data_IF_470363275183
#
_entry.id   IF_470363275183
#
_cell.length_a   1.000
_cell.length_b   1.000
_cell.length_c   1.000
_cell.angle_alpha   90.00
_cell.angle_beta   90.00
_cell.angle_gamma   90.00
#
_symmetry.space_group_name_H-M   'P 1'
#
loop_
_entity.id
_entity.type
_entity.pdbx_description
1 polymer ?
#
# COMPACT_ATOMS: atom_id res chain seq x y z
N UNK A 1 -18.44 -6.38 15.75
CA UNK A 1 -18.88 -4.77 15.96
C UNK A 1 -17.57 -4.05 16.11
N UNK A 2 -17.25 -3.29 14.87
CA UNK A 2 -16.49 -2.85 14.76
C UNK A 2 -16.81 -0.86 15.50
N UNK A 3 -16.49 -0.61 16.80
CA UNK A 3 -16.53 0.51 17.07
C UNK A 3 -14.99 1.34 16.89
N UNK A 4 -15.07 2.10 15.63
CA UNK A 4 -14.07 2.69 15.20
C UNK A 4 -14.18 3.96 16.04
N UNK A 5 -14.30 4.10 16.93
CA UNK A 5 -14.56 5.26 18.23
C UNK A 5 -13.37 4.94 19.21
N UNK A 6 -12.83 4.19 18.99
CA UNK A 6 -12.05 3.98 20.19
C UNK A 6 -10.25 4.22 19.36
N UNK A 7 -9.60 4.91 19.79
CA UNK A 7 -8.67 6.02 19.89
C UNK A 7 -7.75 4.45 20.76
N UNK A 8 -7.28 3.67 20.64
CA UNK A 8 -6.64 3.00 20.78
C UNK A 8 -5.03 2.52 19.69
N UNK A 9 -3.99 2.53 20.32
CA UNK A 9 -2.89 2.25 19.25
C UNK A 9 -2.84 0.65 19.88
N UNK A 10 -2.62 0.00 18.60
CA UNK A 10 -2.90 -1.87 18.94
C UNK A 10 -2.86 -2.26 17.45
N UNK A 11 -1.68 -3.43 17.10
CA UNK A 11 -1.70 -3.72 15.64
C UNK A 11 -2.67 -4.99 15.75
N UNK A 12 -3.75 -5.40 14.93
CA UNK A 12 -4.46 -6.22 15.01
C UNK A 12 -3.34 -7.63 13.88
N UNK A 13 -2.16 -6.95 13.93
CA UNK A 13 -0.93 -8.27 13.42
C UNK A 13 -0.10 -7.09 13.33
N UNK A 14 1.05 -8.10 13.57
CA UNK A 14 2.55 -7.44 13.56
C UNK A 14 3.29 -9.29 13.40
N UNK A 15 3.86 -8.48 12.31
CA UNK A 15 4.69 -9.64 11.75
C UNK A 15 6.72 -9.35 11.27
N UNK A 16 7.10 -10.16 12.26
CA UNK A 16 8.72 -10.37 12.33
C UNK A 16 9.24 -11.93 12.11
N UNK A 17 9.15 -11.93 11.39
CA UNK A 17 9.31 -13.38 10.59
C UNK A 17 10.20 -13.19 9.15
N UNK A 18 10.80 -14.19 8.83
CA UNK A 18 11.65 -14.33 7.02
C UNK A 18 10.42 -15.03 5.94
N UNK A 19 9.45 -15.27 6.29
CA UNK A 19 8.20 -15.53 5.24
C UNK A 19 7.21 -15.77 5.94
N UNK A 20 5.90 -15.31 5.40
CA UNK A 20 4.32 -14.79 6.06
C UNK A 20 3.86 -15.15 5.11
N UNK A 21 2.45 -16.44 4.87
CA UNK A 21 1.33 -16.12 3.82
C UNK A 21 0.19 -15.77 5.22
N UNK A 22 -1.20 -14.73 4.41
CA UNK A 22 -2.32 -14.94 5.16
C UNK A 22 -3.29 -14.62 3.57
N UNK A 23 -4.03 -15.60 3.89
CA UNK A 23 -5.13 -16.51 2.79
C UNK A 23 -5.89 -16.18 3.51
N UNK A 24 -7.62 -15.13 2.57
CA UNK A 24 -8.71 -14.97 3.45
C UNK A 24 -9.03 -14.58 4.58
N UNK A 25 -7.73 -13.85 5.13
CA UNK A 25 -8.63 -13.22 6.38
C UNK A 25 -8.87 -11.72 6.19
N UNK A 26 -9.40 -11.53 7.56
CA UNK A 26 -9.76 -10.22 7.72
C UNK A 26 -8.93 -10.04 9.48
N UNK A 27 -8.08 -8.58 8.61
CA UNK A 27 -7.46 -7.89 9.47
C UNK A 27 -8.05 -6.47 9.80
N UNK A 28 -9.02 -6.43 11.34
CA UNK A 28 -9.52 -4.85 11.10
C UNK A 28 -9.43 -4.47 12.69
N UNK A 29 -8.50 -3.14 12.36
CA UNK A 29 -7.74 -2.28 13.10
C UNK A 29 -8.80 -1.37 13.43
N UNK A 30 -8.13 0.28 14.45
CA UNK A 30 -8.37 1.60 14.31
C UNK A 30 -7.22 2.29 13.58
N UNK A 31 -6.22 2.52 14.52
CA UNK A 31 -4.78 2.91 14.03
C UNK A 31 -3.38 1.66 13.80
N UNK A 32 -2.43 1.33 13.19
CA UNK A 32 -1.37 0.53 13.37
C UNK A 32 -2.13 -0.90 13.08
N UNK A 33 -3.34 -0.96 11.87
CA UNK A 33 -3.56 -2.48 12.26
C UNK A 33 -2.48 -3.68 11.57
N UNK A 34 -2.01 -3.24 11.19
CA UNK A 34 -0.79 -4.27 10.25
C UNK A 34 0.21 -3.48 10.06
N UNK A 35 1.71 -4.25 10.89
CA UNK A 35 2.97 -4.57 10.57
C UNK A 35 4.05 -5.08 10.32
N UNK A 36 3.90 -5.44 8.92
CA UNK A 36 5.05 -6.34 8.48
C UNK A 36 6.36 -5.47 8.86
N UNK A 37 7.23 -6.18 10.01
CA UNK A 37 8.67 -5.48 10.71
C UNK A 37 9.57 -5.99 9.52
N UNK A 38 9.67 -7.19 9.05
CA UNK A 38 10.68 -7.97 8.03
C UNK A 38 10.30 -8.81 7.27
N UNK A 39 11.50 -9.61 6.61
CA UNK A 39 11.21 -10.40 5.32
C UNK A 39 9.91 -10.32 4.03
N UNK A 40 9.52 -11.53 3.81
CA UNK A 40 8.39 -11.53 2.86
C UNK A 40 7.51 -11.52 2.75
N UNK A 41 6.40 -10.87 3.22
CA UNK A 41 4.99 -11.41 3.76
C UNK A 41 3.74 -11.36 1.96
N UNK A 42 3.19 -12.28 2.11
CA UNK A 42 1.67 -12.47 1.42
C UNK A 42 0.82 -12.39 1.89
N UNK A 43 -0.01 -11.30 1.25
CA UNK A 43 -1.41 -11.25 1.52
C UNK A 43 -2.66 -11.84 0.39
N UNK A 44 -3.14 -12.77 0.33
CA UNK A 44 -4.18 -13.09 -0.50
C UNK A 44 -5.03 -13.10 -0.53
N UNK A 45 -6.31 -12.38 -1.00
CA UNK A 45 -7.34 -12.54 -0.92
C UNK A 45 -7.97 -12.07 0.68
N UNK A 46 -7.70 -11.07 1.25
CA UNK A 46 -7.46 -10.18 2.17
C UNK A 46 -8.23 -9.04 2.66
N UNK A 47 -8.95 -8.92 3.21
CA UNK A 47 -9.87 -7.53 3.88
C UNK A 47 -8.88 -7.24 4.83
N UNK A 48 -8.53 -6.08 4.68
CA UNK A 48 -7.91 -5.18 5.84
C UNK A 48 -8.30 -3.76 6.32
N UNK A 49 -8.97 -3.25 7.41
CA UNK A 49 -9.50 -2.35 7.40
C UNK A 49 -8.99 -1.06 8.32
N UNK A 50 -8.88 -0.04 8.67
CA UNK A 50 -8.16 1.12 9.58
C UNK A 50 -8.87 2.24 9.63
N UNK A 51 -8.36 3.15 10.71
CA UNK A 51 -8.50 4.50 10.06
C UNK A 51 -7.41 5.56 10.34
N UNK A 52 -6.41 4.86 10.67
CA UNK A 52 -5.50 5.63 10.42
C UNK A 52 -3.58 4.95 10.33
N UNK A 53 -3.45 5.35 9.42
CA UNK A 53 -1.92 4.53 9.14
C UNK A 53 -1.80 3.04 9.83
N UNK A 54 -2.99 2.31 8.77
CA UNK A 54 -3.26 1.12 9.29
C UNK A 54 -2.53 -0.10 8.70
N UNK A 55 -1.51 0.56 7.71
CA UNK A 55 -0.43 -0.28 7.23
C UNK A 55 0.71 0.47 7.19
N UNK A 56 2.04 0.15 8.25
CA UNK A 56 3.41 0.63 8.45
C UNK A 56 4.22 -0.84 8.63
N UNK A 57 5.36 -0.39 8.80
CA UNK A 57 6.83 -0.98 8.65
C UNK A 57 7.49 -1.19 7.49
N UNK A 58 8.18 -2.19 7.57
CA UNK A 58 9.53 -2.25 6.91
C UNK A 58 9.84 -3.63 6.40
N UNK A 59 8.63 -4.08 5.65
CA UNK A 59 8.80 -5.54 5.37
C UNK A 59 9.40 -5.74 3.52
N UNK A 60 10.98 -6.32 3.23
CA UNK A 60 11.75 -6.50 2.43
C UNK A 60 11.08 -6.66 1.04
N UNK A 61 9.57 -7.61 1.18
CA UNK A 61 8.76 -7.94 0.27
C UNK A 61 7.46 -8.08 0.90
N UNK A 62 6.29 -6.91 0.86
CA UNK A 62 4.83 -7.09 1.20
C UNK A 62 4.28 -7.18 -0.06
N UNK A 63 3.64 -8.18 -0.09
CA UNK A 63 2.55 -8.33 -1.44
C UNK A 63 1.22 -8.49 -0.84
N UNK A 64 0.33 -7.58 -1.41
CA UNK A 64 -0.81 -7.91 -1.65
C UNK A 64 -1.39 -7.99 -2.94
N UNK A 65 -2.16 -9.04 -2.88
CA UNK A 65 -3.15 -9.61 -4.13
C UNK A 65 -4.61 -9.87 -4.00
N UNK A 66 -4.62 -9.44 -4.60
CA UNK A 66 -6.68 -9.41 -4.63
C UNK A 66 -6.75 -9.27 -3.46
N UNK A 67 -6.33 -8.15 -2.52
CA UNK A 67 -7.04 -7.90 -1.19
C UNK A 67 -7.70 -6.11 -1.22
N UNK A 68 -8.78 -6.23 -0.30
CA UNK A 68 -9.36 -4.70 0.03
C UNK A 68 -8.33 -4.07 1.05
N UNK A 69 -8.46 -2.75 0.73
CA UNK A 69 -7.89 -2.18 1.48
C UNK A 69 -9.04 -0.73 1.95
N UNK A 70 -9.80 -1.15 3.63
CA UNK A 70 -10.65 -0.62 3.40
C UNK A 70 -10.55 0.44 4.58
N UNK A 71 -11.03 2.23 4.02
CA UNK A 71 -10.78 3.15 5.31
C UNK A 71 -12.60 3.83 5.59
N UNK A 72 -13.00 2.98 6.45
CA UNK A 72 -14.56 3.47 6.66
C UNK A 72 -15.04 4.32 7.34
N UNK A 73 -14.28 5.31 8.02
CA UNK A 73 -14.42 6.38 7.89
C UNK A 73 -13.83 7.57 7.36
N UNK A 74 -12.62 7.74 6.19
CA UNK A 74 -11.63 8.22 5.88
C UNK A 74 -10.34 8.12 7.12
N UNK A 75 -9.76 8.07 6.61
CA UNK A 75 -8.28 8.28 7.41
C UNK A 75 -7.15 9.28 6.64
N UNK A 76 -6.09 8.99 7.83
CA UNK A 76 -5.48 10.02 7.88
C UNK A 76 -4.32 9.85 6.77
N UNK A 77 -3.95 8.52 6.86
CA UNK A 77 -3.19 7.49 5.54
C UNK A 77 -3.82 6.11 5.70
N UNK A 78 -3.64 5.89 4.54
CA UNK A 78 -4.41 4.07 4.47
C UNK A 78 -2.54 3.39 4.90
N UNK A 79 -1.08 4.33 4.31
CA UNK A 79 0.23 3.70 4.62
C UNK A 79 0.83 4.29 5.20
N UNK A 80 1.45 4.26 6.32
CA UNK A 80 2.87 4.48 6.22
C UNK A 80 4.27 3.90 6.38
N UNK A 81 4.76 3.26 5.11
CA UNK A 81 5.36 2.42 5.00
C UNK A 81 6.83 3.08 4.99
N UNK A 82 7.79 2.38 6.27
CA UNK A 82 9.16 2.94 6.11
C UNK A 82 10.48 1.68 5.74
N UNK A 83 9.65 2.18 4.35
CA UNK A 83 10.93 0.89 3.11
C UNK A 83 12.40 1.17 3.43
N UNK A 84 13.14 0.01 3.88
CA UNK A 84 14.82 0.42 4.02
C UNK A 84 14.79 0.14 2.77
N UNK A 85 16.13 1.12 3.08
CA UNK A 85 17.14 0.99 1.49
C UNK A 85 17.41 -0.15 0.44
N UNK A 86 16.97 -0.76 -0.66
CA UNK A 86 16.91 -1.79 -0.99
C UNK A 86 16.59 -2.79 -0.72
N UNK A 87 15.10 -2.55 -0.27
CA UNK A 87 14.18 -3.32 -0.21
C UNK A 87 13.41 -3.12 -1.46
N UNK A 88 12.64 -3.94 -2.00
CA UNK A 88 11.43 -3.97 -2.96
C UNK A 88 9.92 -3.16 -2.02
N UNK A 89 9.88 -3.05 -1.02
CA UNK A 89 8.77 -2.20 -0.20
C UNK A 89 7.36 -3.55 -0.29
N UNK A 90 6.44 -2.38 -0.70
CA UNK A 90 4.98 -2.28 -0.91
C UNK A 90 4.33 -2.89 -2.00
N UNK A 91 4.10 -4.27 -2.42
CA UNK A 91 3.52 -4.55 -3.84
C UNK A 91 1.94 -4.66 -3.79
N UNK A 92 1.01 -4.20 -4.11
CA UNK A 92 -0.19 -4.43 -4.47
C UNK A 92 -0.96 -4.37 -5.94
N UNK A 93 -1.34 -5.44 -6.05
CA UNK A 93 -1.27 -6.45 -7.44
C UNK A 93 -3.06 -6.44 -7.26
N UNK A 94 -4.13 -6.30 -8.02
CA UNK A 94 -5.04 -6.00 -8.43
C UNK A 94 -6.12 -5.79 -6.97
N UNK A 95 -5.42 -5.16 -5.82
CA UNK A 95 -6.48 -4.67 -4.99
C UNK A 95 -6.98 -3.16 -4.97
N UNK A 96 -8.17 -3.28 -3.82
CA UNK A 96 -9.11 -2.61 -4.05
C UNK A 96 -8.94 -1.70 -2.58
N UNK A 97 -8.45 -0.37 -2.87
CA UNK A 97 -8.68 1.05 -2.06
C UNK A 97 -9.70 2.08 -1.83
N UNK A 98 -10.84 1.12 -0.90
CA UNK A 98 -11.51 1.77 -0.67
C UNK A 98 -12.39 2.53 0.48
N UNK A 99 -13.30 3.70 0.62
CA UNK A 99 -13.95 4.17 1.64
C UNK A 99 -15.03 3.96 2.38
N UNK A 100 -15.34 4.16 3.55
CA UNK A 100 -16.77 4.25 3.55
C UNK A 100 -18.15 4.67 3.41
N UNK A 101 -19.12 4.61 2.92
CA UNK A 101 -20.33 5.56 2.77
C UNK A 101 -19.93 7.18 3.42
N UNK A 102 -20.34 8.19 2.88
CA UNK A 102 -20.26 9.24 3.06
C UNK A 102 -18.99 10.21 2.52
N UNK A 103 -17.45 9.40 2.66
CA UNK A 103 -15.97 9.31 3.38
C UNK A 103 -15.96 10.33 1.96
N UNK A 104 -15.84 11.61 2.14
CA UNK A 104 -15.13 12.83 1.33
C UNK A 104 -13.67 13.21 1.10
N UNK A 105 -13.44 12.88 2.03
CA UNK A 105 -11.72 13.02 2.24
C UNK A 105 -10.65 11.59 2.97
N UNK A 106 -10.01 11.25 2.52
CA UNK A 106 -8.99 9.94 2.75
C UNK A 106 -7.55 9.96 2.00
N UNK A 107 -6.60 10.14 2.91
CA UNK A 107 -5.29 9.75 2.37
C UNK A 107 -5.21 8.59 2.03
N UNK A 108 -3.96 8.30 0.71
CA UNK A 108 -3.42 6.92 0.50
C UNK A 108 -2.02 6.69 1.45
N UNK A 109 -1.29 8.04 1.39
CA UNK A 109 0.17 7.67 1.62
C UNK A 109 0.64 8.88 2.70
N UNK A 110 0.96 8.28 3.99
CA UNK A 110 1.52 9.27 5.01
C UNK A 110 2.70 9.46 4.71
N UNK A 111 3.25 10.63 4.38
CA UNK A 111 4.56 11.65 4.15
C UNK A 111 5.47 11.37 5.32
N UNK A 112 6.11 10.41 5.57
CA UNK A 112 7.28 10.15 6.57
C UNK A 112 8.78 9.78 5.84
N UNK A 113 8.54 9.11 5.11
CA UNK A 113 10.33 8.58 3.96
C UNK A 113 9.86 8.83 2.79
N UNK A 114 10.94 8.75 2.15
CA UNK A 114 11.02 7.74 0.41
C UNK A 114 10.50 6.39 0.81
N UNK A 115 9.53 5.71 0.44
CA UNK A 115 8.73 4.93 -0.16
C UNK A 115 8.63 3.80 -0.89
N UNK A 116 9.07 3.01 -0.94
CA UNK A 116 8.94 2.18 -1.94
C UNK A 116 7.46 1.12 -2.53
N UNK A 117 6.18 1.94 -3.21
CA UNK A 117 5.01 1.67 -2.79
C UNK A 117 5.05 1.23 -4.34
N UNK A 118 4.51 0.29 -5.13
CA UNK A 118 4.03 -0.70 -6.39
C UNK A 118 2.74 -0.80 -6.29
N UNK A 119 1.68 -0.44 -7.17
CA UNK A 119 0.52 -0.08 -7.58
C UNK A 119 0.06 -0.84 -8.81
N UNK A 120 0.09 -1.99 -8.87
CA UNK A 120 -0.67 -2.42 -10.22
C UNK A 120 -1.70 -3.74 -10.36
N UNK A 121 -2.69 -2.79 -11.71
CA UNK A 121 -4.01 -3.04 -12.01
C UNK A 121 -4.72 -2.56 -10.23
N UNK A 122 -4.79 -1.98 -9.75
CA UNK A 122 -5.84 -1.51 -8.65
C UNK A 122 -6.93 -0.40 -8.90
N UNK A 123 -7.74 -1.15 -7.90
CA UNK A 123 -8.68 0.08 -7.92
C UNK A 123 -9.01 1.20 -6.95
N UNK A 124 -9.50 2.27 -7.30
CA UNK A 124 -9.26 3.70 -6.20
C UNK A 124 -10.40 4.13 -6.12
N UNK A 125 -11.14 4.08 -4.99
CA UNK A 125 -12.12 5.04 -4.54
C UNK A 125 -11.40 6.67 -4.89
N UNK A 126 -12.24 7.23 -5.47
CA UNK A 126 -11.71 8.65 -6.05
C UNK A 126 -11.37 10.21 -5.47
N UNK A 127 -11.74 9.37 -4.22
CA UNK A 127 -11.06 10.53 -3.13
C UNK A 127 -9.81 10.26 -3.32
N UNK A 128 -9.03 9.52 -3.03
CA UNK A 128 -7.67 9.18 -3.04
C UNK A 128 -6.69 9.81 -4.22
N UNK A 129 -7.43 10.04 -5.76
CA UNK A 129 -6.69 10.74 -6.66
C UNK A 129 -5.90 12.17 -5.79
N UNK A 130 -7.08 13.16 -5.88
CA UNK A 130 -6.55 14.55 -5.48
C UNK A 130 -5.58 14.25 -3.90
N UNK A 131 -5.96 13.30 -2.82
CA UNK A 131 -5.40 12.93 -1.68
C UNK A 131 -4.38 11.70 -1.82
N UNK A 132 -3.71 11.86 -2.73
CA UNK A 132 -2.75 10.55 -2.66
C UNK A 132 -1.37 10.96 -2.00
N UNK A 133 -1.18 11.80 -1.82
CA UNK A 133 0.10 11.90 -0.64
C UNK A 133 -0.59 13.21 0.44
N UNK A 134 -0.71 12.82 1.61
CA UNK A 134 -1.12 13.43 3.05
C UNK A 134 -0.27 14.80 2.98
N UNK A 135 -0.93 16.39 3.64
CA UNK A 135 -0.04 17.62 4.12
C UNK A 135 0.77 16.95 5.24
N UNK A 136 1.62 16.92 4.87
CA UNK A 136 2.30 16.63 6.16
C UNK A 136 3.44 17.95 5.86
N UNK A 137 3.83 18.39 7.23
CA UNK A 137 5.19 18.87 7.69
C UNK A 137 6.13 19.35 6.18
N UNK A 138 6.33 20.42 5.72
CA UNK A 138 7.51 20.51 4.64
C UNK A 138 8.91 19.64 4.79
N UNK A 139 8.55 18.65 3.88
CA UNK A 139 10.04 17.91 4.33
C UNK A 139 10.91 18.97 3.77
N UNK A 140 12.50 18.99 4.69
CA UNK A 140 13.36 19.66 4.32
C UNK A 140 13.85 19.51 3.43
N UNK A 141 14.05 20.49 2.59
CA UNK A 141 14.78 20.56 1.18
C UNK A 141 15.60 19.54 0.58
N UNK A 142 16.18 19.15 1.43
CA UNK A 142 17.28 18.04 1.53
C UNK A 142 16.61 16.47 1.66
N UNK A 143 15.53 15.86 1.77
CA UNK A 143 15.08 14.95 1.81
C UNK A 143 14.39 14.51 0.78
N UNK A 144 14.65 13.60 -0.40
CA UNK A 144 14.21 13.10 -1.30
C UNK A 144 12.00 13.20 -1.10
N UNK A 145 11.75 13.33 -2.35
CA UNK A 145 10.02 13.21 -2.17
C UNK A 145 9.63 12.17 -1.69
N UNK A 146 8.60 11.59 -0.85
CA UNK A 146 8.12 10.86 -0.08
C UNK A 146 7.69 9.83 -1.53
N UNK A 147 7.55 10.20 -2.33
CA UNK A 147 6.70 9.29 -3.41
C UNK A 147 7.70 9.00 -4.89
N UNK A 148 9.24 9.73 -4.32
CA UNK A 148 10.26 9.29 -5.36
C UNK A 148 10.34 7.57 -5.93
N UNK A 149 10.08 6.81 -4.69
CA UNK A 149 10.16 5.36 -5.13
C UNK A 149 8.96 4.72 -5.14
N UNK A 150 7.61 5.06 -5.57
CA UNK A 150 6.15 4.67 -5.75
C UNK A 150 6.49 4.39 -7.16
N UNK A 151 5.62 3.55 -8.08
CA UNK A 151 5.35 2.97 -9.11
C UNK A 151 3.54 2.78 -9.23
N UNK A 152 3.27 3.03 -10.15
CA UNK A 152 2.13 2.90 -10.79
C UNK A 152 2.18 1.85 -12.42
N UNK A 153 1.21 0.90 -12.05
CA UNK A 153 0.67 0.54 -13.85
C UNK A 153 -1.02 0.10 -13.59
N UNK A 154 -1.79 0.68 -14.42
CA UNK A 154 -2.77 0.52 -14.99
C UNK A 154 -3.98 0.57 -13.70
N UNK A 155 -3.75 1.52 -13.01
CA UNK A 155 -4.21 2.19 -11.21
C UNK A 155 -5.57 2.13 -11.99
N UNK A 156 -6.86 2.48 -11.71
CA UNK A 156 -8.18 2.82 -12.18
C UNK A 156 -8.69 3.48 -10.66
N UNK A 157 -9.89 4.13 -11.12
CA UNK A 157 -10.81 4.71 -10.24
C UNK A 157 -12.21 3.71 -10.23
N UNK A 158 -13.32 3.77 -9.48
CA UNK A 158 -14.10 3.31 -9.29
C UNK A 158 -14.95 3.62 -10.40
N UNK A 159 -15.04 4.56 -11.03
CA UNK A 159 -15.59 4.90 -12.36
C UNK A 159 -15.32 4.23 -13.25
N UNK A 160 -13.73 4.33 -13.66
CA UNK A 160 -12.78 3.56 -14.49
C UNK A 160 -11.92 4.46 -15.23
N UNK A 161 -11.50 5.60 -14.88
CA UNK A 161 -10.73 6.54 -14.74
C UNK A 161 -9.43 6.18 -14.75
N UNK A 162 -8.72 6.79 -15.57
CA UNK A 162 -7.43 6.54 -15.19
C UNK A 162 -6.60 7.18 -13.70
N UNK A 163 -6.54 6.64 -12.46
CA UNK A 163 -6.66 7.03 -11.51
C UNK A 163 -5.03 8.45 -11.81
N UNK A 164 -3.46 7.46 -12.42
CA UNK A 164 -2.85 8.04 -12.57
C UNK A 164 -2.84 9.79 -12.77
N UNK A 165 -3.61 10.15 -13.33
CA UNK A 165 -4.15 11.46 -13.88
C UNK A 165 -4.95 11.86 -13.24
N UNK A 166 -5.42 11.63 -11.92
CA UNK A 166 -6.38 12.39 -11.18
C UNK A 166 -5.43 12.97 -9.29
N UNK A 167 -3.69 12.02 -10.08
CA UNK A 167 -2.97 12.20 -8.69
C UNK A 167 -2.41 13.64 -9.02
N UNK A 168 -2.42 14.82 -8.27
CA UNK A 168 -1.73 16.17 -8.31
C UNK A 168 -0.16 15.94 -8.81
N UNK A 169 -0.46 16.91 -9.95
CA UNK A 169 0.78 17.32 -10.95
C UNK A 169 2.33 17.13 -10.24
N UNK A 170 3.14 18.10 -9.09
CA UNK A 170 3.40 18.04 -8.30
C UNK A 170 4.20 16.60 -7.87
N UNK A 171 3.34 15.71 -7.54
CA UNK A 171 3.46 14.36 -6.79
C UNK A 171 3.54 13.50 -7.68
N UNK A 172 2.89 13.75 -9.33
CA UNK A 172 2.82 12.63 -10.20
C UNK A 172 4.07 12.31 -10.65
N UNK A 173 4.49 13.68 -10.72
CA UNK A 173 5.89 13.72 -11.65
C UNK A 173 6.66 12.82 -10.92
N UNK A 174 6.86 12.67 -9.83
CA UNK A 174 7.86 11.59 -8.83
C UNK A 174 7.31 10.14 -8.50
N UNK A 175 6.17 9.86 -9.01
CA UNK A 175 5.49 8.59 -9.47
C UNK A 175 5.66 8.06 -10.59
N UNK A 176 6.83 6.74 -10.60
CA UNK A 176 6.65 5.85 -12.19
C UNK A 176 5.58 5.45 -12.47
N UNK A 177 5.58 6.11 -13.86
CA UNK A 177 4.26 5.00 -14.38
C UNK A 177 5.07 4.21 -15.56
N UNK A 178 4.43 2.89 -15.09
CA UNK A 178 5.04 1.87 -15.78
C UNK A 178 4.71 1.67 -17.11
N UNK A 179 5.42 1.17 -18.03
CA UNK A 179 5.11 0.95 -18.78
C UNK A 179 4.92 -0.94 -18.92
N UNK A 180 4.40 -1.28 -20.17
CA UNK A 180 3.66 -2.23 -19.84
C UNK A 180 5.20 -3.07 -20.05
N UNK A 181 5.78 -3.03 -20.80
CA UNK A 181 7.16 -3.89 -20.83
C UNK A 181 7.54 -4.07 -19.63
N UNK A 182 7.88 -2.40 -18.53
CA UNK A 182 8.73 -2.61 -17.35
C UNK A 182 7.42 -3.12 -15.93
N UNK A 183 6.40 -3.46 -16.49
CA UNK A 183 5.33 -4.41 -15.78
C UNK A 183 5.51 -5.72 -15.73
N UNK A 184 5.42 -6.42 -17.13
CA UNK A 184 6.06 -7.94 -17.21
C UNK A 184 7.65 -7.85 -17.33
N UNK A 185 8.44 -7.11 -17.17
CA UNK A 185 9.89 -7.18 -16.76
C UNK A 185 10.01 -7.53 -15.24
N UNK A 186 9.35 -6.79 -14.33
CA UNK A 186 9.68 -6.57 -12.96
C UNK A 186 8.71 -7.20 -12.14
N UNK A 187 7.42 -7.05 -12.42
CA UNK A 187 6.43 -7.21 -11.69
C UNK A 187 5.07 -8.51 -12.25
N UNK A 188 5.05 -8.76 -13.31
CA UNK A 188 4.18 -9.83 -13.99
C UNK A 188 3.86 -10.65 -13.25
N UNK A 189 4.67 -11.93 -12.07
CA UNK A 189 3.89 -12.41 -11.90
C UNK A 189 4.10 -12.46 -10.10
N UNK A 190 3.74 -13.35 -9.52
CA UNK A 190 3.86 -13.12 -8.11
C UNK A 190 5.33 -14.05 -7.79
N UNK A 191 5.85 -14.90 -8.55
CA UNK A 191 7.09 -15.54 -8.49
C UNK A 191 8.15 -14.42 -8.47
N UNK A 192 7.72 -13.48 -9.65
CA UNK A 192 8.84 -12.62 -9.86
C UNK A 192 8.92 -11.43 -8.47
N UNK A 193 7.66 -11.11 -8.23
CA UNK A 193 7.74 -10.09 -7.13
C UNK A 193 8.80 -10.96 -5.85
N UNK A 194 8.05 -11.94 -5.54
CA UNK A 194 8.10 -12.85 -4.30
C UNK A 194 10.18 -13.26 -4.62
N UNK A 195 10.55 -13.63 -5.30
CA UNK A 195 11.56 -14.01 -6.25
C UNK A 195 13.06 -13.19 -5.61
N UNK A 196 12.28 -11.42 -5.31
CA UNK A 196 12.76 -10.52 -4.98
C UNK A 196 14.73 -10.84 -3.99
N UNK A 197 16.09 -10.38 -4.64
CA UNK A 197 17.17 -10.43 -4.25
C UNK A 197 17.13 -12.26 -3.81
N UNK A 198 16.45 -13.22 -5.14
CA UNK A 198 16.81 -14.68 -5.02
C UNK A 198 16.38 -15.35 -3.85
N UNK A 199 15.16 -14.61 -3.21
CA UNK A 199 14.35 -15.38 -2.39
C UNK A 199 14.11 -16.55 -2.62
N UNK A 200 13.48 -17.50 -2.49
CA UNK A 200 12.93 -19.23 -2.67
C UNK A 200 11.51 -19.07 -2.78
N UNK A 201 10.58 -18.59 -3.85
CA UNK A 201 9.06 -18.81 -3.84
C UNK A 201 8.41 -20.16 -3.42
N UNK A 202 9.04 -20.90 -3.26
CA UNK A 202 8.24 -22.00 -3.21
C UNK A 202 7.74 -22.63 -2.05
N UNK A 203 7.85 -21.83 -0.75
CA UNK A 203 6.72 -21.82 0.17
C UNK A 203 5.42 -21.12 0.19
N UNK A 204 5.34 -20.23 -1.15
CA UNK A 204 3.74 -19.95 -1.40
C UNK A 204 3.39 -20.24 -2.50
N UNK A 205 3.35 -21.38 -2.40
CA UNK A 205 2.48 -22.14 -3.28
C UNK A 205 0.84 -22.65 -2.90
N UNK A 206 -0.16 -22.24 -3.63
CA UNK A 206 -1.56 -22.53 -3.05
C UNK A 206 -1.98 -23.95 -3.20
#
# INVERSE_FOLDING_TARGET
NTNYRYQGFGEALYIDNKSTAFINCRLIGYQDTLLPGGGYNWFYKCYIAGATDFIWGSGEVVLFEDCELHAPTGTRAVMQARVKEGYLGYVFDRCRFTVGEGVTKSTLIYQYAPDNLTFLNCTFADVYGPNFVGENKPLEPTVPSVTAGCKMYNGKTESGDDFYNLIPEAVRTTVLNLSEAQFNENFGSREKIMSWKGNDPSWFKE
#
